data_IF_577506347211
#
_entry.id   IF_577506347211
#
_cell.length_a   1.000
_cell.length_b   1.000
_cell.length_c   1.000
_cell.angle_alpha   90.00
_cell.angle_beta   90.00
_cell.angle_gamma   90.00
#
_symmetry.space_group_name_H-M   'P 1'
#
loop_
_entity.id
_entity.type
_entity.pdbx_description
1 polymer ?
#
# COMPACT_ATOMS: atom_id res chain seq x y z
N UNK A 1 1.75 -14.18 8.55
CA UNK A 1 1.26 -13.42 9.08
C UNK A 1 1.54 -13.12 10.02
N UNK A 2 1.91 -11.77 10.59
CA UNK A 2 3.34 -11.06 11.68
C UNK A 2 3.47 -11.51 12.80
N UNK A 3 2.30 -12.18 13.18
CA UNK A 3 2.29 -12.88 14.49
C UNK A 3 3.05 -13.98 14.42
N UNK A 4 2.42 -14.89 13.57
CA UNK A 4 3.09 -16.22 13.12
C UNK A 4 4.66 -16.17 12.68
N UNK A 5 5.13 -15.07 12.53
CA UNK A 5 6.63 -14.94 12.34
C UNK A 5 6.74 -14.82 13.93
N UNK A 6 6.86 -13.60 14.62
CA UNK A 6 6.99 -13.62 15.95
C UNK A 6 6.90 -14.95 16.79
N UNK A 7 5.88 -15.56 17.14
CA UNK A 7 5.86 -16.68 17.60
C UNK A 7 6.87 -17.52 16.85
N UNK A 8 6.78 -17.99 15.67
CA UNK A 8 8.17 -18.74 15.38
C UNK A 8 9.56 -18.53 15.61
N UNK A 9 9.73 -17.01 15.40
CA UNK A 9 11.22 -17.33 15.98
C UNK A 9 11.35 -17.08 17.30
N UNK A 10 10.44 -16.40 18.12
CA UNK A 10 10.36 -16.66 19.63
C UNK A 10 10.17 -18.36 20.59
N UNK A 11 9.88 -18.88 19.55
CA UNK A 11 9.94 -20.44 19.74
C UNK A 11 11.17 -21.08 20.04
N UNK A 12 12.19 -20.70 19.22
CA UNK A 12 13.64 -21.09 18.95
C UNK A 12 14.05 -20.47 20.62
N UNK A 13 13.59 -19.91 21.16
CA UNK A 13 14.02 -19.53 22.29
C UNK A 13 13.89 -20.25 23.78
N UNK A 14 13.43 -21.38 23.54
CA UNK A 14 12.72 -22.67 24.13
C UNK A 14 11.81 -22.77 24.88
N UNK A 15 11.18 -23.17 26.01
CA UNK A 15 10.01 -23.80 26.45
C UNK A 15 9.26 -22.95 26.93
N UNK A 16 9.27 -21.44 26.40
CA UNK A 16 8.32 -20.34 26.66
C UNK A 16 7.19 -20.94 25.79
N UNK A 17 6.50 -20.43 25.85
CA UNK A 17 4.78 -20.65 25.04
C UNK A 17 4.94 -18.82 24.84
N UNK A 18 4.90 -18.74 23.38
CA UNK A 18 4.85 -17.25 23.31
C UNK A 18 3.58 -16.90 22.55
N UNK A 19 3.13 -15.41 22.78
CA UNK A 19 2.15 -14.83 22.28
C UNK A 19 2.11 -13.53 21.91
N UNK A 20 1.96 -13.42 20.73
CA UNK A 20 2.29 -12.28 19.74
C UNK A 20 0.71 -11.82 19.43
N UNK A 21 0.65 -10.47 19.19
CA UNK A 21 -0.85 -9.89 18.68
C UNK A 21 -0.05 -8.85 18.31
N UNK A 22 -0.38 -8.73 17.20
CA UNK A 22 -0.09 -7.22 15.66
C UNK A 22 -1.28 -6.64 15.77
N UNK A 23 -1.78 -5.18 16.49
CA UNK A 23 -2.31 -4.31 15.99
C UNK A 23 -1.76 -3.88 15.09
N UNK A 24 -2.72 -2.74 14.58
CA UNK A 24 -2.83 -1.59 13.16
C UNK A 24 -1.22 -0.84 13.49
N UNK A 25 -1.26 -0.15 14.70
CA UNK A 25 -0.36 1.17 15.57
C UNK A 25 0.54 0.15 16.34
N UNK A 26 0.36 -1.11 16.64
CA UNK A 26 1.04 -1.68 17.82
C UNK A 26 1.57 -2.96 17.55
N UNK A 27 2.74 -3.49 18.45
CA UNK A 27 3.22 -5.41 17.98
C UNK A 27 2.93 -5.04 19.86
N UNK A 28 2.70 -6.62 20.42
CA UNK A 28 2.59 -6.90 21.70
C UNK A 28 3.45 -8.43 21.55
N UNK A 29 3.99 -8.35 22.24
CA UNK A 29 4.84 -9.98 22.74
C UNK A 29 4.90 -10.11 24.37
N UNK A 30 4.60 -11.25 24.28
CA UNK A 30 4.25 -12.23 25.68
C UNK A 30 5.10 -13.44 25.70
N UNK A 31 5.90 -13.86 26.97
CA UNK A 31 7.21 -14.97 26.86
C UNK A 31 6.99 -15.13 28.46
N UNK A 32 6.61 -16.65 28.46
CA UNK A 32 6.21 -16.77 29.79
C UNK A 32 7.30 -17.54 30.27
N UNK A 33 8.34 -17.53 30.74
CA UNK A 33 9.19 -17.89 32.00
C UNK A 33 9.18 -18.60 33.02
N UNK A 34 9.34 -19.49 33.41
CA UNK A 34 8.90 -20.61 34.49
C UNK A 34 9.49 -20.01 35.85
N UNK A 35 10.73 -19.35 35.34
CA UNK A 35 11.46 -18.36 36.54
C UNK A 35 11.38 -17.18 36.65
N UNK A 36 10.83 -16.36 35.87
CA UNK A 36 10.87 -15.09 36.01
C UNK A 36 9.35 -14.71 35.66
N UNK A 37 8.43 -15.47 35.49
CA UNK A 37 7.16 -14.93 35.46
C UNK A 37 6.81 -14.92 33.52
N UNK A 38 5.37 -13.71 33.60
CA UNK A 38 5.38 -13.53 31.88
C UNK A 38 6.03 -11.99 31.40
N UNK A 39 7.18 -12.00 30.86
CA UNK A 39 7.63 -10.99 29.93
C UNK A 39 7.08 -10.26 28.96
N UNK A 40 5.96 -9.36 29.09
CA UNK A 40 5.28 -8.73 28.05
C UNK A 40 5.95 -6.75 27.97
N UNK A 41 6.23 -7.41 26.36
CA UNK A 41 6.63 -5.62 25.39
C UNK A 41 5.73 -5.16 24.46
N UNK A 42 6.21 -4.38 24.35
CA UNK A 42 4.76 -3.63 23.78
C UNK A 42 5.75 -2.58 22.85
N UNK A 43 5.28 -2.66 21.46
CA UNK A 43 6.01 -1.64 20.47
C UNK A 43 4.86 -1.21 19.67
N UNK A 44 5.47 0.50 19.42
CA UNK A 44 4.61 1.16 18.64
C UNK A 44 5.26 1.23 17.06
N UNK A 45 3.91 0.81 16.01
CA UNK A 45 4.09 0.96 14.55
C UNK A 45 4.35 2.80 14.26
N UNK A 46 5.12 2.92 13.79
CA UNK A 46 4.80 4.92 13.68
C UNK A 46 4.45 5.14 12.07
N UNK A 47 4.83 4.79 11.47
CA UNK A 47 4.56 4.22 9.69
C UNK A 47 4.39 2.87 9.15
N UNK A 48 3.15 2.90 8.62
CA UNK A 48 3.25 1.46 7.70
C UNK A 48 3.93 1.96 6.30
N UNK A 49 4.48 1.64 5.30
CA UNK A 49 4.76 1.35 4.10
C UNK A 49 4.43 -0.08 3.62
N UNK A 50 3.53 -0.64 2.56
CA UNK A 50 3.29 -1.74 2.06
C UNK A 50 4.96 -2.45 0.91
N UNK A 51 5.61 -3.01 1.49
CA UNK A 51 7.28 -3.23 0.57
C UNK A 51 6.77 -4.68 0.37
N UNK A 52 6.14 -5.44 -0.51
CA UNK A 52 5.97 -6.61 -0.57
C UNK A 52 7.42 -7.89 -0.76
N UNK A 53 8.19 -7.57 -1.46
CA UNK A 53 9.77 -7.94 -1.47
C UNK A 53 10.26 -7.91 0.33
N UNK A 54 10.37 -6.95 1.05
CA UNK A 54 10.83 -6.86 2.03
C UNK A 54 10.15 -7.65 3.09
N UNK A 55 8.58 -7.50 2.81
CA UNK A 55 8.07 -8.66 3.85
C UNK A 55 8.19 -10.44 3.34
N UNK A 56 8.48 -10.71 2.26
CA UNK A 56 8.92 -12.08 1.40
C UNK A 56 10.45 -12.24 2.18
N UNK A 57 11.31 -11.27 2.07
CA UNK A 57 12.34 -11.70 3.06
C UNK A 57 12.68 -12.12 4.20
N UNK A 58 11.72 -10.87 5.02
CA UNK A 58 11.29 -10.94 6.54
C UNK A 58 11.27 -12.58 6.58
N UNK A 59 10.15 -13.01 6.09
CA UNK A 59 9.02 -14.21 6.24
C UNK A 59 10.59 -15.77 5.94
N UNK A 60 11.48 -15.31 4.86
CA UNK A 60 12.00 -16.17 4.37
C UNK A 60 13.34 -16.42 5.40
N UNK A 61 13.64 -15.20 6.25
CA UNK A 61 14.73 -14.69 6.90
C UNK A 61 14.32 -15.72 7.99
N UNK A 62 12.68 -15.53 8.63
CA UNK A 62 12.60 -16.18 9.93
C UNK A 62 12.29 -17.52 9.74
N UNK A 63 12.21 -18.14 8.56
CA UNK A 63 11.98 -19.47 8.54
C UNK A 63 13.33 -20.13 8.41
N UNK A 64 14.46 -19.42 8.01
CA UNK A 64 15.90 -20.09 7.58
C UNK A 64 16.61 -19.62 9.06
N UNK A 65 16.37 -18.83 9.95
CA UNK A 65 16.58 -18.58 11.61
C UNK A 65 16.53 -19.84 12.04
N UNK A 66 14.52 -20.31 12.14
CA UNK A 66 13.85 -21.30 12.78
C UNK A 66 14.41 -22.81 12.39
N UNK A 67 14.92 -22.64 10.98
CA UNK A 67 15.12 -24.07 10.88
C UNK A 67 16.73 -24.34 11.36
N UNK A 68 17.28 -23.52 12.13
CA UNK A 68 19.02 -23.71 12.84
C UNK A 68 19.69 -22.79 11.52
N UNK A 69 19.81 -22.43 10.33
CA UNK A 69 20.90 -21.83 9.23
C UNK A 69 21.73 -21.06 10.04
N UNK A 70 21.39 -20.62 10.67
CA UNK A 70 22.19 -19.46 11.63
C UNK A 70 22.33 -19.01 13.03
N UNK A 71 22.67 -17.93 13.34
CA UNK A 71 22.80 -17.60 14.65
C UNK A 71 21.91 -16.27 14.90
N UNK A 72 21.53 -15.79 16.30
CA UNK A 72 21.38 -14.34 16.58
C UNK A 72 21.78 -13.67 15.80
N UNK A 73 22.80 -13.64 16.03
CA UNK A 73 23.28 -11.87 15.19
C UNK A 73 23.49 -11.80 14.04
N UNK A 74 23.59 -13.25 13.15
CA UNK A 74 23.35 -12.78 11.81
C UNK A 74 21.84 -13.03 11.40
N UNK A 75 21.21 -13.18 12.17
CA UNK A 75 19.59 -13.09 11.71
C UNK A 75 19.32 -11.40 11.77
N UNK A 76 20.32 -11.39 12.61
CA UNK A 76 19.82 -9.78 13.19
C UNK A 76 20.50 -8.58 12.26
N UNK A 77 21.90 -8.87 11.92
CA UNK A 77 22.91 -8.76 10.48
C UNK A 77 21.68 -8.52 9.30
N UNK A 78 21.35 -9.64 8.82
CA UNK A 78 20.47 -9.49 7.55
C UNK A 78 18.99 -9.17 7.98
N UNK A 79 18.56 -8.92 9.24
CA UNK A 79 17.37 -8.12 8.71
C UNK A 79 17.50 -6.50 8.80
N UNK A 80 18.87 -6.15 8.87
CA UNK A 80 19.25 -4.79 9.02
C UNK A 80 19.60 -4.82 7.21
N UNK A 81 20.20 -5.37 7.16
CA UNK A 81 20.13 -5.32 5.50
C UNK A 81 18.72 -5.33 4.69
N UNK A 82 17.98 -6.35 4.77
CA UNK A 82 16.72 -6.34 4.71
C UNK A 82 15.62 -4.93 4.83
N UNK A 83 15.96 -4.40 6.08
CA UNK A 83 15.43 -3.05 6.44
C UNK A 83 16.16 -1.62 5.31
N UNK A 84 16.72 -1.46 5.44
CA UNK A 84 18.18 -0.54 4.82
C UNK A 84 17.97 -0.86 3.40
N UNK A 85 17.57 -1.72 2.48
CA UNK A 85 17.27 -2.05 1.07
C UNK A 85 16.90 -1.23 0.59
N UNK A 86 16.89 -0.64 -0.55
CA UNK A 86 16.42 0.81 -1.12
C UNK A 86 15.22 0.36 -1.98
N UNK A 87 14.21 1.50 -1.67
CA UNK A 87 12.88 1.22 -2.32
C UNK A 87 13.07 1.10 -4.01
N UNK A 88 12.36 0.58 -4.49
CA UNK A 88 12.20 0.34 -6.39
C UNK A 88 12.32 1.80 -6.45
N UNK A 89 13.27 1.91 -7.83
CA UNK A 89 13.73 2.96 -8.55
C UNK A 89 12.60 3.73 -8.61
N UNK A 90 12.49 5.29 -9.14
CA UNK A 90 11.72 6.11 -9.10
C UNK A 90 11.05 5.85 -10.66
N UNK A 91 11.62 5.80 -11.33
CA UNK A 91 11.41 5.80 -12.83
C UNK A 91 10.70 4.26 -12.69
N UNK A 92 11.22 3.28 -12.26
CA UNK A 92 10.27 2.19 -12.29
C UNK A 92 8.97 2.28 -12.18
N UNK A 93 8.39 2.90 -10.81
CA UNK A 93 7.58 3.44 -9.81
C UNK A 93 6.41 3.86 -10.77
N UNK A 94 6.74 4.91 -11.53
CA UNK A 94 6.03 6.18 -12.58
C UNK A 94 5.84 5.32 -13.57
N UNK A 95 6.81 4.78 -14.78
CA UNK A 95 6.36 4.35 -15.61
C UNK A 95 5.15 2.78 -15.23
N UNK A 96 4.84 2.48 -14.02
CA UNK A 96 4.39 0.99 -13.49
C UNK A 96 2.92 2.22 -13.46
N UNK A 97 2.60 2.96 -12.97
CA UNK A 97 1.54 3.88 -12.90
C UNK A 97 1.03 4.03 -14.44
N UNK A 98 1.81 4.55 -15.34
CA UNK A 98 1.26 4.27 -16.60
C UNK A 98 1.02 3.19 -17.46
N UNK A 99 1.49 2.02 -17.29
CA UNK A 99 1.36 0.74 -17.47
C UNK A 99 -0.05 0.19 -16.41
N UNK A 100 -0.05 0.90 -15.82
CA UNK A 100 -1.54 0.52 -15.08
C UNK A 100 -2.62 0.69 -15.49
N UNK A 101 -2.73 2.39 -15.66
CA UNK A 101 -3.80 2.78 -16.32
C UNK A 101 -3.71 2.69 -17.69
N UNK A 102 -2.71 1.88 -18.58
CA UNK A 102 -3.15 1.59 -19.94
C UNK A 102 -3.95 0.40 -19.70
N UNK A 103 -3.47 -0.78 -18.84
CA UNK A 103 -4.35 -2.26 -18.92
C UNK A 103 -5.54 -1.81 -18.14
N UNK A 104 -5.83 -0.66 -17.45
CA UNK A 104 -7.33 -0.50 -16.82
C UNK A 104 -8.27 0.33 -18.10
N UNK A 105 -7.70 0.56 -18.70
CA UNK A 105 -8.07 1.16 -20.04
C UNK A 105 -8.97 0.17 -20.50
N UNK A 106 -8.05 -0.94 -21.14
CA UNK A 106 -8.44 -2.26 -21.88
C UNK A 106 -9.50 -3.01 -21.18
N UNK A 107 -9.47 -2.94 -19.55
CA UNK A 107 -10.77 -3.90 -18.61
C UNK A 107 -11.87 -2.89 -18.88
N UNK A 108 -11.95 -1.67 -18.69
CA UNK A 108 -12.71 -0.65 -19.39
C UNK A 108 -13.40 -0.51 -20.75
N UNK A 109 -12.89 -1.19 -21.68
CA UNK A 109 -13.36 -1.66 -23.18
C UNK A 109 -13.34 0.02 -23.64
N UNK A 110 -11.67 0.77 -23.18
CA UNK A 110 -11.64 1.55 -23.60
C UNK A 110 -10.45 1.56 -25.21
N UNK A 111 -10.76 2.27 -26.05
CA UNK A 111 -10.36 2.60 -27.13
C UNK A 111 -8.40 2.82 -26.90
N UNK A 112 -7.60 2.14 -28.06
CA UNK A 112 -6.58 2.37 -27.77
C UNK A 112 -5.78 4.08 -28.14
N UNK A 113 -6.51 4.58 -28.20
CA UNK A 113 -6.17 5.90 -28.09
C UNK A 113 -6.00 6.48 -26.53
N UNK A 114 -7.70 6.16 -26.37
CA UNK A 114 -7.40 5.94 -24.65
C UNK A 114 -6.62 5.84 -24.04
N UNK A 115 -6.26 4.32 -24.52
CA UNK A 115 -4.89 3.69 -23.33
C UNK A 115 -4.05 4.18 -22.99
N UNK A 116 -3.49 4.93 -24.19
CA UNK A 116 -2.22 6.12 -24.40
C UNK A 116 -2.54 7.17 -23.91
N UNK A 117 -3.77 7.73 -23.81
CA UNK A 117 -3.53 9.22 -23.19
C UNK A 117 -3.93 8.62 -21.40
N UNK A 118 -4.63 7.36 -21.18
CA UNK A 118 -4.25 7.04 -19.64
C UNK A 118 -2.64 6.38 -19.16
N UNK A 119 -2.34 6.04 -20.01
CA UNK A 119 -0.38 5.71 -20.02
C UNK A 119 -0.22 7.00 -19.99
N UNK A 120 -0.06 8.13 -20.33
CA UNK A 120 0.58 9.23 -20.17
C UNK A 120 0.08 9.96 -18.90
N UNK A 121 -1.22 10.03 -18.81
CA UNK A 121 -2.10 10.55 -17.27
C UNK A 121 -1.59 9.64 -16.25
N UNK A 122 -0.90 8.33 -16.10
CA UNK A 122 -0.43 7.99 -15.24
C UNK A 122 0.68 8.16 -15.39
N UNK A 123 1.84 8.33 -16.25
CA UNK A 123 2.98 8.84 -15.96
C UNK A 123 3.26 10.04 -15.37
N UNK A 124 2.15 10.86 -15.79
CA UNK A 124 2.01 12.44 -14.97
C UNK A 124 1.74 12.19 -13.73
N UNK A 125 0.26 11.23 -13.20
CA UNK A 125 0.34 11.24 -11.82
C UNK A 125 1.30 10.37 -10.91
N UNK A 126 2.09 9.64 -11.50
CA UNK A 126 3.49 8.62 -10.82
C UNK A 126 4.06 9.76 -10.79
N UNK A 127 4.44 10.54 -11.40
CA UNK A 127 5.51 11.85 -11.21
C UNK A 127 4.73 12.78 -10.15
N UNK A 128 3.52 13.39 -9.97
CA UNK A 128 2.59 14.03 -9.53
C UNK A 128 3.18 13.54 -8.26
N UNK A 129 2.51 12.32 -7.74
CA UNK A 129 2.48 11.66 -6.23
C UNK A 129 4.23 11.53 -5.94
N UNK A 130 4.92 11.49 -6.61
CA UNK A 130 6.76 11.25 -5.97
C UNK A 130 6.88 12.97 -5.69
N UNK A 131 6.96 13.70 -6.42
CA UNK A 131 6.97 15.05 -5.75
C UNK A 131 6.07 15.16 -4.39
N UNK A 132 4.52 14.61 -4.89
CA UNK A 132 3.94 14.77 -3.20
C UNK A 132 4.32 14.22 -1.86
N UNK A 133 4.97 12.87 -2.30
CA UNK A 133 5.31 12.36 -1.29
C UNK A 133 6.69 12.57 -0.61
N UNK A 134 7.45 13.85 -1.16
CA UNK A 134 8.37 14.51 -0.25
C UNK A 134 7.49 16.01 0.13
N UNK A 135 6.53 16.13 0.63
CA UNK A 135 5.45 16.76 1.53
C UNK A 135 5.06 15.84 2.72
N UNK A 136 5.07 16.12 3.83
CA UNK A 136 4.71 15.33 4.68
C UNK A 136 3.33 15.44 4.90
N UNK A 137 2.43 15.26 3.77
CA UNK A 137 0.79 14.97 3.87
C UNK A 137 0.49 14.08 4.58
N UNK A 138 -1.24 14.06 5.47
CA UNK A 138 -1.63 13.13 5.29
C UNK A 138 -2.01 12.04 3.87
N UNK A 139 -2.29 10.61 4.51
CA UNK A 139 -2.29 9.88 3.19
C UNK A 139 -4.09 10.22 2.08
N UNK A 140 -5.33 10.99 2.88
CA UNK A 140 -6.05 11.21 2.79
C UNK A 140 -6.05 12.64 1.81
N UNK A 141 -5.12 13.40 2.23
CA UNK A 141 -5.13 14.64 1.01
C UNK A 141 -4.33 14.24 -0.07
N UNK A 142 -3.32 13.30 -0.34
CA UNK A 142 -2.65 12.61 -1.00
C UNK A 142 -3.22 12.29 -1.98
N UNK A 143 -4.36 11.54 -1.67
CA UNK A 143 -5.74 10.98 -2.92
C UNK A 143 -6.59 11.86 -3.42
N UNK A 144 -6.83 12.75 -2.53
CA UNK A 144 -7.43 14.00 -2.96
C UNK A 144 -7.15 14.95 -4.33
N UNK A 145 -5.77 15.18 -3.81
CA UNK A 145 -5.24 15.87 -4.53
C UNK A 145 -4.70 15.02 -5.91
N UNK A 146 -4.30 13.64 -5.56
CA UNK A 146 -4.68 12.83 -6.80
C UNK A 146 -5.50 12.33 -7.68
N UNK A 147 -6.84 12.87 -7.14
CA UNK A 147 -7.53 12.75 -8.03
C UNK A 147 -8.04 13.69 -8.76
N UNK A 148 -8.10 15.24 -7.67
CA UNK A 148 -7.87 16.20 -8.45
C UNK A 148 -6.61 16.47 -9.86
N UNK A 149 -5.71 16.03 -9.88
CA UNK A 149 -4.74 16.02 -11.07
C UNK A 149 -4.82 14.92 -11.92
N UNK A 150 -5.19 13.73 -11.29
CA UNK A 150 -5.59 12.84 -12.34
C UNK A 150 -6.99 13.27 -13.59
N UNK A 151 -8.22 14.25 -12.71
CA UNK A 151 -9.37 13.96 -13.29
C UNK A 151 -8.53 15.61 -14.49
N UNK A 152 -8.01 16.42 -13.86
CA UNK A 152 -7.62 17.68 -14.57
C UNK A 152 -6.78 17.20 -15.63
N UNK A 153 -6.11 16.18 -15.37
CA UNK A 153 -4.87 15.36 -16.94
C UNK A 153 -5.57 15.12 -17.58
N UNK A 154 -6.74 14.03 -17.40
CA UNK A 154 -7.67 13.47 -18.52
C UNK A 154 -8.47 14.36 -19.05
N UNK A 155 -9.33 15.52 -18.35
CA UNK A 155 -10.18 16.58 -19.25
C UNK A 155 -9.18 16.97 -20.01
N UNK A 156 -7.63 17.69 -20.12
CA UNK A 156 -6.68 18.60 -20.53
C UNK A 156 -6.21 17.93 -22.15
N UNK A 157 -6.40 16.44 -22.04
CA UNK A 157 -5.90 15.65 -23.07
C UNK A 157 -7.47 15.15 -23.78
N UNK A 158 -8.35 15.48 -23.84
CA UNK A 158 -9.66 15.27 -23.89
C UNK A 158 -10.11 16.74 -24.90
N UNK A 159 -9.83 17.86 -24.17
CA UNK A 159 -10.06 19.43 -24.51
C UNK A 159 -8.96 19.15 -25.86
N UNK A 160 -7.78 18.99 -25.85
CA UNK A 160 -6.88 18.62 -27.06
C UNK A 160 -7.42 18.16 -28.14
N UNK A 161 -8.67 17.43 -28.25
CA UNK A 161 -8.62 16.14 -29.44
C UNK A 161 -7.89 15.02 -28.77
N UNK A 162 -7.22 14.66 -27.97
CA UNK A 162 -6.37 13.45 -27.58
C UNK A 162 -7.28 12.42 -27.24
N UNK A 163 -8.12 12.12 -26.74
CA UNK A 163 -8.87 11.27 -26.07
C UNK A 163 -10.38 11.16 -27.07
N UNK A 164 -11.23 10.07 -26.70
CA UNK A 164 -12.29 9.70 -27.62
C UNK A 164 -13.63 9.64 -26.26
N UNK A 165 -13.07 9.16 -24.89
CA UNK A 165 -13.78 9.04 -24.00
C UNK A 165 -12.69 9.53 -22.34
N UNK A 166 -12.73 10.91 -22.20
CA UNK A 166 -12.45 11.52 -21.15
C UNK A 166 -12.40 10.51 -19.83
N UNK A 167 -13.93 9.73 -19.70
CA UNK A 167 -14.17 8.64 -18.27
C UNK A 167 -13.74 7.79 -18.15
N UNK A 168 -13.57 7.34 -18.98
CA UNK A 168 -12.62 5.96 -19.39
C UNK A 168 -11.49 6.30 -18.84
N UNK A 169 -10.78 7.35 -19.81
CA UNK A 169 -9.06 8.10 -19.38
C UNK A 169 -9.36 8.15 -17.45
N UNK A 170 -10.43 8.96 -17.28
CA UNK A 170 -10.13 9.05 -15.84
C UNK A 170 -10.29 7.60 -14.64
N UNK A 171 -11.39 7.44 -14.91
CA UNK A 171 -11.14 5.95 -14.08
C UNK A 171 -9.99 5.02 -14.14
N UNK A 172 -9.56 4.99 -15.61
CA UNK A 172 -8.34 4.16 -15.64
C UNK A 172 -7.39 4.61 -14.93
N UNK A 173 -7.24 6.30 -14.86
CA UNK A 173 -6.01 6.65 -14.38
C UNK A 173 -5.94 7.16 -12.93
N UNK A 174 -6.63 6.64 -12.26
CA UNK A 174 -7.06 6.72 -10.70
C UNK A 174 -7.00 5.54 -10.32
N UNK A 175 -6.96 4.31 -10.95
CA UNK A 175 -7.14 3.14 -9.92
C UNK A 175 -6.01 2.56 -9.80
N UNK A 176 -4.94 3.22 -9.68
CA UNK A 176 -3.37 2.73 -9.00
C UNK A 176 -3.48 3.37 -7.78
N UNK A 177 -4.24 4.79 -7.34
CA UNK A 177 -4.64 5.59 -6.08
C UNK A 177 -5.74 4.61 -5.02
N UNK A 178 -6.22 3.67 -5.63
CA UNK A 178 -7.28 3.23 -5.02
C UNK A 178 -6.81 1.56 -4.08
N UNK A 179 -7.11 1.55 -3.10
CA UNK A 179 -7.13 0.82 -2.01
C UNK A 179 -7.38 -0.56 -2.05
N UNK A 180 -7.01 -0.84 -3.53
CA UNK A 180 -7.78 -2.46 -3.86
C UNK A 180 -6.84 -3.84 -2.57
N UNK A 181 -5.39 -3.57 -2.45
CA UNK A 181 -4.83 -4.50 -1.48
C UNK A 181 -5.40 -4.38 -0.31
N UNK A 182 -5.42 -2.81 0.15
CA UNK A 182 -6.18 -2.86 1.90
C UNK A 182 -7.63 -3.39 2.00
N UNK A 183 -8.40 -3.26 0.86
CA UNK A 183 -9.64 -4.02 1.20
C UNK A 183 -9.49 -5.20 0.76
N UNK A 184 -8.76 -6.36 0.10
CA UNK A 184 -9.00 -7.55 -0.26
C UNK A 184 -8.11 -8.11 1.32
N UNK A 185 -6.74 -7.39 2.16
CA UNK A 185 -6.48 -7.86 3.42
C UNK A 185 -7.96 -7.68 4.59
N UNK A 186 -8.44 -6.15 4.28
CA UNK A 186 -10.06 -6.08 5.09
C UNK A 186 -10.38 -7.52 5.29
N UNK A 187 -11.14 -7.78 3.86
CA UNK A 187 -12.25 -8.80 4.05
C UNK A 187 -11.48 -9.95 4.85
N UNK A 188 -10.52 -10.67 4.31
CA UNK A 188 -9.54 -11.47 4.57
C UNK A 188 -9.52 -11.29 6.26
N UNK A 189 -9.01 -10.33 6.83
CA UNK A 189 -8.81 -10.39 8.28
C UNK A 189 -10.38 -10.95 8.81
N UNK A 190 -11.54 -9.69 8.63
CA UNK A 190 -12.82 -10.20 8.49
C UNK A 190 -13.37 -11.53 8.95
N UNK A 191 -13.16 -12.56 7.70
CA UNK A 191 -13.44 -13.62 7.67
C UNK A 191 -12.41 -14.73 8.51
N UNK A 192 -11.28 -14.31 8.68
CA UNK A 192 -10.33 -14.91 9.71
C UNK A 192 -10.66 -14.72 11.25
N UNK A 193 -11.33 -14.21 11.20
CA UNK A 193 -12.19 -13.62 12.82
C UNK A 193 -11.78 -12.28 13.11
N UNK A 194 -10.53 -11.61 13.02
CA UNK A 194 -9.99 -10.49 12.85
C UNK A 194 -10.70 -8.69 12.72
N UNK A 195 -11.64 -8.84 13.36
CA UNK A 195 -12.56 -7.87 13.15
C UNK A 195 -12.11 -6.38 13.39
N UNK A 196 -11.39 -6.18 14.87
CA UNK A 196 -10.29 -4.71 14.66
C UNK A 196 -9.60 -4.21 13.86
N UNK A 197 -8.93 -5.16 13.49
CA UNK A 197 -7.73 -5.13 11.88
C UNK A 197 -8.61 -4.73 11.19
N UNK A 198 -9.50 -5.68 10.77
CA UNK A 198 -10.69 -5.97 9.91
C UNK A 198 -10.98 -4.33 9.36
N UNK A 199 -11.74 -3.91 10.45
CA UNK A 199 -12.92 -2.68 10.28
C UNK A 199 -11.77 -1.34 10.26
N UNK A 200 -10.66 -1.38 10.62
CA UNK A 200 -9.87 -0.53 10.51
C UNK A 200 -9.23 -0.16 9.22
N UNK A 201 -8.70 -1.04 8.24
CA UNK A 201 -8.68 -1.41 7.58
C UNK A 201 -10.18 -1.08 6.35
N UNK A 202 -10.91 -1.31 6.71
CA UNK A 202 -12.12 -1.24 5.65
C UNK A 202 -11.99 0.44 5.51
N UNK A 203 -12.16 1.14 6.90
CA UNK A 203 -12.30 2.86 7.39
C UNK A 203 -10.99 2.97 6.36
N UNK A 204 -10.10 2.85 6.91
CA UNK A 204 -8.92 3.42 6.04
C UNK A 204 -9.07 3.38 4.29
N UNK A 205 -9.49 2.30 3.67
CA UNK A 205 -9.87 2.23 2.15
C UNK A 205 -11.29 3.36 1.79
N UNK A 206 -12.16 3.06 2.58
CA UNK A 206 -13.60 3.69 2.30
C UNK A 206 -12.51 5.73 2.02
N UNK A 207 -11.69 5.99 3.38
CA UNK A 207 -11.60 7.38 3.22
C UNK A 207 -10.95 7.64 2.14
N UNK A 208 -9.84 6.39 1.61
CA UNK A 208 -9.10 7.26 0.60
C UNK A 208 -9.94 6.84 -0.85
N UNK A 209 -10.94 6.08 -0.65
CA UNK A 209 -11.95 6.13 -2.12
C UNK A 209 -12.67 7.13 -1.98
N UNK A 210 -13.29 7.70 -1.02
CA UNK A 210 -13.93 8.92 -0.92
C UNK A 210 -12.89 10.06 -1.47
N UNK A 211 -12.00 10.26 -1.03
CA UNK A 211 -10.72 11.08 -1.29
C UNK A 211 -10.84 11.25 -2.60
N UNK A 212 -10.39 9.96 -2.95
CA UNK A 212 -10.30 10.06 -4.55
C UNK A 212 -11.80 10.15 -5.66
N UNK A 213 -12.74 10.01 -4.88
CA UNK A 213 -14.02 10.47 -5.76
C UNK A 213 -14.26 11.88 -5.78
N UNK A 214 -13.60 11.96 -4.34
CA UNK A 214 -14.38 13.89 -4.14
C UNK A 214 -13.03 14.49 -5.08
N UNK A 215 -12.04 13.94 -4.88
CA UNK A 215 -11.02 15.04 -6.13
C UNK A 215 -11.46 14.72 -7.59
N UNK A 216 -12.26 13.53 -8.02
CA UNK A 216 -12.09 13.25 -9.44
C UNK A 216 -13.48 14.57 -9.47
N UNK A 217 -14.27 14.66 -8.59
CA UNK A 217 -15.53 15.29 -8.51
C UNK A 217 -15.50 16.50 -8.67
N UNK A 218 -14.34 17.07 -8.07
CA UNK A 218 -14.20 18.51 -8.11
C UNK A 218 -13.16 18.78 -9.11
N UNK A 219 -12.36 17.60 -10.41
CA UNK A 219 -11.89 18.05 -10.98
C UNK A 219 -13.15 18.34 -12.19
N UNK A 220 -14.15 16.98 -12.66
CA UNK A 220 -15.74 17.28 -12.89
C UNK A 220 -16.16 18.90 -13.00
N UNK A 221 -16.10 19.07 -12.01
CA UNK A 221 -17.25 20.57 -11.27
C UNK A 221 -16.41 21.48 -12.37
N UNK A 222 -15.28 21.92 -12.20
CA UNK A 222 -14.00 22.67 -12.56
C UNK A 222 -14.50 22.44 -14.19
N UNK A 223 -14.71 21.93 -14.80
CA UNK A 223 -14.74 21.54 -16.30
C UNK A 223 -16.09 21.60 -16.76
N UNK A 224 -16.90 21.46 -16.00
CA UNK A 224 -18.70 22.12 -16.32
C UNK A 224 -18.58 23.28 -16.19
N UNK A 225 -17.84 23.83 -15.20
CA UNK A 225 -17.64 25.60 -15.46
C UNK A 225 -17.23 26.42 -16.61
N UNK A 226 -16.61 25.68 -17.11
CA UNK A 226 -15.88 26.37 -18.34
C UNK A 226 -16.00 25.59 -19.69
N UNK A 227 -16.93 24.54 -19.97
CA UNK A 227 -17.95 24.05 -20.91
C UNK A 227 -18.88 25.07 -21.11
#
# INVERSE_FOLDING_TARGET
RVEDTMERILSRGGNNMPEAVALSTMLIVSIHSPLSGSLTMTRKVPQKNTHFAKICRVNELSRRFVAGQFGIEEAYRQLGEIYNEPSYSSLLTIFSYGIASAAFTVLFWGGMVDGMVAFCTGILLGIFMRVLSSIKTPYFLNSLIGGIFAGISALFFYHIGWSGDYKIVIVSSIMPLLPGVTITNAIRDILEGNFLSGTSKVMEAALIGMAVAGGVGVSLSIFAAFA
#
